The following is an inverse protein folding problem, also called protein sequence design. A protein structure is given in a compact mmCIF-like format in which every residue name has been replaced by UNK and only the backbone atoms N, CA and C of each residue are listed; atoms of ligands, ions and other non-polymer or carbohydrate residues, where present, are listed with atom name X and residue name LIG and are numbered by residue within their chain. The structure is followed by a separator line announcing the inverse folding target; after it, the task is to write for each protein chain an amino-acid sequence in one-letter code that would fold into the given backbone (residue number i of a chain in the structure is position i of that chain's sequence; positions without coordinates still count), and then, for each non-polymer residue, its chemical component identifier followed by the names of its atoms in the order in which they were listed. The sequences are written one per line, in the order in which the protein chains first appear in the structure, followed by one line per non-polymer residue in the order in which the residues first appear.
data_IF_820950592012
#
_entry.id   IF_820950592012
#
_cell.length_a   1.000
_cell.length_b   1.000
_cell.length_c   1.000
_cell.angle_alpha   90.00
_cell.angle_beta   90.00
_cell.angle_gamma   90.00
#
_symmetry.space_group_name_H-M   'P 1'
#
loop_
_entity.id
_entity.type
_entity.pdbx_description
1 polymer ?
#
# COMPACT_ATOMS: atom_id res chain seq x y z
N UNK A 1 -18.90 8.98 9.31
CA UNK A 1 -19.19 8.47 7.97
C UNK A 1 -18.30 6.87 8.02
N UNK A 2 -19.30 6.10 7.20
CA UNK A 2 -18.78 4.50 7.10
C UNK A 2 -18.51 4.45 5.58
N UNK A 3 -17.39 3.08 5.27
CA UNK A 3 -17.37 2.98 3.86
C UNK A 3 -18.19 2.22 3.07
N UNK A 4 -18.54 3.31 2.10
CA UNK A 4 -20.62 2.51 1.29
C UNK A 4 -20.34 1.19 1.17
N UNK A 5 -21.24 0.34 1.01
CA UNK A 5 -21.45 -0.92 1.13
C UNK A 5 -21.15 -1.61 -0.36
N UNK A 6 -21.04 -0.73 -1.39
CA UNK A 6 -20.58 -1.55 -2.88
C UNK A 6 -19.22 -1.61 -2.77
N UNK A 7 -18.17 -0.42 -1.81
CA UNK A 7 -16.55 -0.72 -1.68
C UNK A 7 -16.61 -1.47 -0.69
N UNK A 8 -17.36 -2.11 -0.18
CA UNK A 8 -17.34 -3.36 1.05
C UNK A 8 -17.23 -4.79 0.03
N UNK A 9 -18.04 -4.59 -0.50
CA UNK A 9 -18.49 -5.56 -1.56
C UNK A 9 -17.38 -6.16 -2.22
N UNK A 10 -16.68 -4.58 -3.24
CA UNK A 10 -15.78 -4.44 -4.12
C UNK A 10 -14.17 -5.43 -3.25
N UNK A 11 -14.17 -5.10 -2.33
CA UNK A 11 -13.13 -5.39 -1.53
C UNK A 11 -13.36 -7.06 -1.25
N UNK A 12 -14.64 -7.40 -0.54
CA UNK A 12 -14.72 -8.61 -0.57
C UNK A 12 -14.64 -10.23 -1.20
N UNK A 13 -15.12 -9.49 -2.40
CA UNK A 13 -14.99 -9.65 -3.72
C UNK A 13 -13.58 -10.43 -4.18
N UNK A 14 -12.91 -9.23 -3.84
CA UNK A 14 -11.45 -9.33 -4.16
C UNK A 14 -10.99 -10.62 -2.88
N UNK A 15 -11.17 -9.94 -1.43
CA UNK A 15 -10.55 -11.22 -0.53
C UNK A 15 -11.03 -12.51 -1.08
N UNK A 16 -12.24 -12.55 -1.44
CA UNK A 16 -12.49 -14.53 -1.51
C UNK A 16 -11.82 -14.86 -2.76
N UNK A 17 -11.45 -14.54 -3.56
CA UNK A 17 -10.93 -14.73 -4.80
C UNK A 17 -9.72 -14.84 -4.97
N UNK A 18 -8.43 -14.47 -3.62
CA UNK A 18 -7.03 -14.19 -4.22
C UNK A 18 -6.45 -15.24 -4.19
N UNK A 19 -7.01 -16.50 -4.00
CA UNK A 19 -6.24 -17.65 -4.01
C UNK A 19 -6.02 -18.29 -5.04
N UNK A 20 -7.17 -17.54 -6.51
CA UNK A 20 -7.55 -18.24 -7.96
C UNK A 20 -6.80 -17.69 -8.57
N UNK A 21 -5.89 -16.63 -8.50
CA UNK A 21 -4.87 -15.62 -9.22
C UNK A 21 -3.67 -15.84 -9.11
N UNK A 22 -3.30 -15.93 -10.64
CA UNK A 22 -2.01 -15.70 -10.84
C UNK A 22 -1.30 -14.90 -11.19
N UNK A 23 -1.55 -13.43 -11.06
CA UNK A 23 -1.05 -12.46 -10.96
C UNK A 23 -0.28 -11.62 -9.85
N UNK A 24 0.23 -11.33 -9.99
CA UNK A 24 1.03 -10.36 -8.30
C UNK A 24 1.27 -8.61 -8.98
N UNK A 25 1.33 -8.24 -7.43
CA UNK A 25 1.83 -6.96 -7.41
C UNK A 25 2.84 -7.28 -6.45
N UNK A 26 4.31 -6.76 -6.04
CA UNK A 26 4.94 -6.77 -4.91
C UNK A 26 5.31 -5.49 -4.63
N UNK A 27 5.09 -5.12 -4.00
CA UNK A 27 5.49 -3.42 -3.12
C UNK A 27 6.25 -3.46 -1.92
N UNK A 28 7.84 -2.77 -2.01
CA UNK A 28 8.94 -2.47 -2.17
C UNK A 28 9.14 -0.96 -1.54
N UNK A 29 9.53 -0.26 -0.29
CA UNK A 29 9.17 0.39 0.11
C UNK A 29 10.99 0.88 0.95
N UNK A 30 11.81 1.72 0.66
CA UNK A 30 12.79 1.86 1.23
C UNK A 30 12.75 3.10 1.82
N UNK A 31 12.07 3.26 3.00
CA UNK A 31 12.32 4.40 3.75
C UNK A 31 11.40 4.37 5.05
N UNK A 32 11.40 4.89 6.06
CA UNK A 32 11.01 4.98 7.09
C UNK A 32 9.31 4.48 7.40
N UNK A 33 8.99 3.93 8.55
CA UNK A 33 8.26 3.47 8.65
C UNK A 33 7.11 3.86 8.82
N UNK A 34 6.38 5.07 8.91
CA UNK A 34 5.43 5.92 8.32
C UNK A 34 5.20 6.09 6.83
N UNK A 35 5.97 6.15 5.99
CA UNK A 35 6.12 6.15 4.57
C UNK A 35 5.56 4.49 3.96
N UNK A 36 6.32 3.36 4.86
CA UNK A 36 6.28 2.07 4.45
C UNK A 36 4.58 1.44 5.11
N UNK A 37 4.06 2.31 6.03
CA UNK A 37 2.57 1.55 5.90
C UNK A 37 1.63 2.45 5.04
N UNK A 38 2.32 3.74 4.67
CA UNK A 38 1.42 4.41 3.67
C UNK A 38 1.73 3.85 2.39
N UNK A 39 2.58 3.45 1.74
CA UNK A 39 2.91 2.75 0.76
C UNK A 39 2.33 1.22 0.48
N UNK A 40 1.91 0.91 1.66
CA UNK A 40 0.87 -0.67 1.60
C UNK A 40 -0.21 -0.63 1.37
N UNK A 41 -0.59 0.40 2.17
CA UNK A 41 -1.98 0.87 1.89
C UNK A 41 -2.72 1.09 0.49
N UNK A 42 -1.44 1.71 -0.03
CA UNK A 42 -1.23 2.15 -1.24
C UNK A 42 -1.57 1.05 -2.49
N UNK A 43 -0.52 0.56 -2.25
CA UNK A 43 0.10 -0.47 -2.61
C UNK A 43 -1.63 -1.78 -2.47
N UNK A 44 -1.70 -1.79 -1.33
CA UNK A 44 -3.17 -2.81 -1.28
C UNK A 44 -4.13 -2.38 -2.34
N UNK A 45 -4.36 -1.09 -1.76
CA UNK A 45 -5.92 -0.68 -2.90
C UNK A 45 -5.61 -1.01 -4.39
N UNK A 46 -3.98 -0.60 -4.85
CA UNK A 46 -3.85 -0.92 -6.22
C UNK A 46 -4.14 -2.54 -6.30
N UNK A 47 -3.61 -3.01 -5.50
CA UNK A 47 -3.63 -4.59 -5.67
C UNK A 47 -5.77 -5.26 -5.62
N UNK A 48 -6.16 -4.41 -4.97
CA UNK A 48 -7.39 -4.90 -5.26
C UNK A 48 -8.62 -4.02 -6.20
N UNK A 49 -7.74 -3.07 -6.91
CA UNK A 49 -8.15 -2.49 -8.27
C UNK A 49 -7.94 -2.85 -9.59
N UNK A 50 -6.35 -3.87 -9.34
CA UNK A 50 -6.34 -4.75 -10.69
C UNK A 50 -6.44 -5.79 -10.87
N UNK A 51 -7.10 -6.49 -9.28
CA UNK A 51 -7.34 -7.90 -9.16
C UNK A 51 -6.07 -8.97 -8.94
N UNK A 52 -5.33 -8.44 -8.20
CA UNK A 52 -3.72 -9.46 -8.15
C UNK A 52 -3.68 -9.45 -6.60
N UNK A 53 -2.66 -10.89 -6.96
CA UNK A 53 -2.27 -10.56 -5.39
C UNK A 53 -1.47 -10.20 -4.78
N UNK A 54 -1.17 -9.28 -3.80
CA UNK A 54 -0.20 -8.79 -2.92
C UNK A 54 0.73 -9.15 -1.85
N UNK A 55 1.72 -9.03 -2.48
CA UNK A 55 2.77 -9.24 -1.51
C UNK A 55 3.85 -7.88 -1.28
N UNK A 56 3.92 -7.96 0.22
CA UNK A 56 4.91 -6.35 0.52
C UNK A 56 5.78 -7.38 0.56
N UNK A 57 7.35 -6.95 -0.11
CA UNK A 57 8.85 -7.10 0.25
C UNK A 57 9.07 -6.29 1.46
N UNK A 58 9.17 -6.36 2.93
CA UNK A 58 9.22 -5.71 4.06
C UNK A 58 10.33 -6.67 4.53
N UNK A 59 11.37 -6.68 3.97
CA UNK A 59 12.27 -7.22 5.46
C UNK A 59 13.60 -6.50 6.10
N UNK A 60 14.19 -7.04 7.22
CA UNK A 60 15.18 -5.98 7.86
C UNK A 60 16.13 -5.76 7.08
N UNK A 61 16.13 -4.33 7.08
CA UNK A 61 17.50 -3.94 6.41
C UNK A 61 18.13 -2.68 7.70
N UNK A 62 19.02 -2.47 7.02
CA UNK A 62 20.24 -0.25 8.22
C UNK A 62 18.96 0.16 8.63
N UNK A 63 17.69 0.30 7.33
CA UNK A 63 17.20 1.57 7.53
C UNK A 63 15.39 0.96 7.63
N UNK A 64 14.97 -0.21 7.74
CA UNK A 64 14.00 -0.78 7.73
C UNK A 64 13.74 -1.72 9.91
N UNK A 65 14.92 -1.91 9.99
CA UNK A 65 15.48 -2.12 11.32
C UNK A 65 14.06 -3.87 11.82
N UNK A 66 13.15 -4.05 11.30
CA UNK A 66 12.46 -5.10 11.59
C UNK A 66 11.83 -5.72 10.36
N UNK A 67 11.26 -6.85 10.68
CA UNK A 67 10.36 -7.46 9.14
C UNK A 67 8.91 -6.99 9.44
N UNK A 68 8.07 -7.42 8.56
CA UNK A 68 6.95 -6.89 8.67
C UNK A 68 6.03 -7.92 9.75
N UNK A 69 6.37 -8.85 9.46
CA UNK A 69 5.88 -10.30 10.35
C UNK A 69 6.18 -10.09 12.17
N UNK A 70 7.17 -8.96 12.25
CA UNK A 70 7.52 -8.73 13.52
C UNK A 70 6.68 -7.78 14.01
N UNK A 71 6.20 -7.29 13.80
CA UNK A 71 4.94 -6.07 13.64
C UNK A 71 3.81 -6.23 13.97
N UNK A 72 2.93 -6.78 13.19
CA UNK A 72 1.98 -6.98 12.82
C UNK A 72 1.63 -8.79 12.48
N UNK A 73 0.11 -9.24 13.06
CA UNK A 73 0.04 -10.27 12.67
C UNK A 73 -1.31 -10.34 11.56
N UNK A 74 -1.53 -9.14 10.76
CA UNK A 74 -2.19 -9.07 9.46
C UNK A 74 -2.11 -9.05 8.23
N UNK A 75 -2.69 -9.80 7.36
CA UNK A 75 -1.97 -10.32 5.93
C UNK A 75 -1.96 -12.31 6.39
N UNK A 76 -2.62 -12.45 5.88
CA UNK A 76 -1.62 -13.96 5.15
C UNK A 76 -1.13 -13.56 4.32
N UNK A 77 -0.19 -13.76 4.36
CA UNK A 77 1.59 -13.50 3.19
C UNK A 77 0.93 -14.43 2.55
N UNK A 78 0.67 -14.45 0.93
CA UNK A 78 0.64 -15.43 0.01
C UNK A 78 2.31 -15.90 0.24
N UNK A 79 2.13 -16.66 0.85
CA UNK A 79 3.44 -17.31 1.07
C UNK A 79 4.82 -17.12 -0.17
N UNK A 80 5.49 -16.44 0.17
CA UNK A 80 6.76 -15.78 -0.50
C UNK A 80 7.38 -17.30 -1.56
N UNK A 81 6.78 -17.93 -2.19
CA UNK A 81 7.14 -19.30 -3.22
C UNK A 81 7.24 -18.70 -4.49
N UNK A 82 7.06 -16.94 -4.83
CA UNK A 82 7.12 -16.63 -6.43
C UNK A 82 8.46 -17.19 -7.15
N UNK A 83 9.60 -16.79 -5.85
CA UNK A 83 10.34 -17.62 -6.78
C UNK A 83 10.74 -19.00 -6.80
N UNK A 84 9.86 -19.80 -5.99
CA UNK A 84 9.85 -21.17 -6.31
C UNK A 84 8.83 -21.64 -7.09
N UNK A 85 7.16 -20.83 -7.85
CA UNK A 85 6.85 -21.14 -8.58
C UNK A 85 7.51 -20.88 -10.00
N UNK A 86 8.03 -19.70 -9.82
CA UNK A 86 8.62 -18.76 -11.59
C UNK A 86 9.97 -19.08 -11.86
N UNK A 87 10.75 -19.27 -12.27
CA UNK A 87 12.03 -19.03 -12.59
C UNK A 87 12.59 -17.53 -13.08
N UNK A 88 13.72 -17.19 -12.79
CA UNK A 88 14.38 -15.76 -12.74
C UNK A 88 14.07 -14.85 -13.89
N UNK A 89 14.23 -16.03 -15.29
CA UNK A 89 14.09 -15.81 -16.60
C UNK A 89 12.51 -15.51 -16.67
N UNK A 90 11.83 -16.13 -16.28
CA UNK A 90 10.24 -16.01 -16.85
C UNK A 90 9.88 -14.81 -15.97
N UNK A 91 10.10 -14.71 -14.90
CA UNK A 91 9.73 -13.51 -13.43
C UNK A 91 10.12 -11.89 -14.98
N UNK A 92 11.20 -11.95 -15.13
CA UNK A 92 12.29 -10.64 -16.00
C UNK A 92 11.58 -10.56 -17.51
N UNK A 93 11.31 -11.51 -18.28
CA UNK A 93 10.38 -11.78 -18.94
C UNK A 93 8.46 -10.66 -18.75
N UNK A 94 7.95 -11.05 -17.24
CA UNK A 94 6.35 -10.75 -17.80
C UNK A 94 6.46 -9.83 -16.56
N UNK A 95 7.57 -9.37 -15.94
CA UNK A 95 7.48 -7.80 -15.48
C UNK A 95 6.90 -6.49 -15.93
N UNK A 96 6.12 -5.57 -15.18
CA UNK A 96 5.94 -3.86 -14.82
C UNK A 96 6.70 -3.81 -14.10
N UNK A 97 7.85 -3.11 -13.91
CA UNK A 97 8.22 -2.28 -12.85
C UNK A 97 8.15 -0.78 -12.88
N UNK A 98 7.58 -0.58 -11.89
CA UNK A 98 6.71 0.73 -11.17
C UNK A 98 7.36 1.58 -10.27
N UNK A 99 8.55 2.39 -10.67
CA UNK A 99 9.51 3.32 -9.54
C UNK A 99 8.99 4.74 -9.63
N UNK A 100 8.28 5.08 -8.56
CA UNK A 100 8.28 6.70 -8.61
C UNK A 100 8.34 7.27 -7.06
N UNK A 101 8.90 8.45 -7.53
CA UNK A 101 8.82 9.56 -6.18
C UNK A 101 8.59 10.91 -6.81
N UNK A 102 6.86 11.07 -6.17
CA UNK A 102 6.36 12.17 -6.70
C UNK A 102 5.55 11.58 -8.02
N UNK A 103 4.48 12.71 -8.52
CA UNK A 103 3.64 12.61 -9.49
C UNK A 103 3.35 11.61 -10.61
N UNK A 104 3.48 10.68 -10.55
CA UNK A 104 2.75 9.52 -11.40
C UNK A 104 1.70 9.56 -12.61
N UNK A 105 1.94 9.71 -13.81
CA UNK A 105 1.27 10.29 -14.57
C UNK A 105 0.30 8.81 -14.79
N UNK A 106 0.99 7.93 -15.09
CA UNK A 106 0.44 6.33 -15.05
C UNK A 106 -1.18 6.12 -14.09
N UNK A 107 -0.66 6.77 -12.81
CA UNK A 107 -1.98 6.31 -12.05
C UNK A 107 -3.15 7.03 -12.32
N UNK A 108 -3.24 7.81 -13.55
CA UNK A 108 -4.29 8.60 -13.82
C UNK A 108 -4.94 7.93 -15.13
N UNK A 109 -4.43 6.65 -15.74
CA UNK A 109 -4.95 6.07 -16.56
C UNK A 109 -5.99 5.87 -16.15
N UNK A 110 -7.03 5.51 -17.35
CA UNK A 110 -8.36 5.20 -17.17
C UNK A 110 -8.40 4.38 -16.20
N UNK A 111 -8.21 2.98 -16.69
CA UNK A 111 -8.39 1.06 -16.17
C UNK A 111 -7.07 0.58 -16.22
N UNK A 112 -6.39 1.23 -14.89
CA UNK A 112 -5.24 -0.27 -14.31
C UNK A 112 -5.34 -1.38 -14.21
N UNK A 113 -6.60 -2.26 -14.30
CA UNK A 113 -6.50 -3.35 -14.55
C UNK A 113 -5.98 -4.00 -16.37
N UNK A 114 -6.78 -2.92 -16.94
CA UNK A 114 -6.59 -3.17 -18.57
C UNK A 114 -4.72 -3.06 -19.32
N UNK A 115 -4.30 -1.82 -18.25
CA UNK A 115 -3.19 -1.19 -18.30
C UNK A 115 -2.66 -2.37 -18.26
N UNK A 116 -2.25 -3.01 -17.25
CA UNK A 116 -1.48 -3.67 -16.14
C UNK A 116 -1.78 -5.58 -16.94
N UNK A 117 -2.51 -5.46 -17.62
CA UNK A 117 -3.16 -6.71 -18.25
C UNK A 117 -2.06 -7.89 -18.75
N UNK A 118 -1.24 -6.83 -19.40
CA UNK A 118 -0.14 -8.08 -20.33
C UNK A 118 0.90 -8.93 -19.05
N UNK A 119 0.47 -7.61 -17.96
CA UNK A 119 2.24 -8.36 -16.73
C UNK A 119 1.89 -9.09 -15.76
N UNK A 120 2.30 -10.30 -15.88
CA UNK A 120 2.31 -11.74 -14.50
C UNK A 120 2.61 -10.61 -13.53
N UNK A 121 3.88 -9.80 -13.42
CA UNK A 121 4.38 -9.50 -12.56
C UNK A 121 4.29 -7.51 -11.88
N UNK A 122 3.69 -7.04 -11.31
CA UNK A 122 3.75 -5.75 -11.09
C UNK A 122 4.66 -5.79 -9.77
N UNK A 123 6.13 -5.16 -9.88
CA UNK A 123 6.89 -4.70 -8.83
C UNK A 123 6.30 -2.72 -8.80
N UNK A 124 6.19 -2.72 -7.62
CA UNK A 124 5.86 -1.14 -7.03
C UNK A 124 6.82 -1.12 -6.15
N UNK A 125 7.60 0.18 -6.43
CA UNK A 125 9.33 0.76 -5.43
C UNK A 125 8.34 1.91 -5.46
N UNK A 126 8.11 2.68 -4.14
CA UNK A 126 8.13 3.77 -4.10
C UNK A 126 7.62 4.18 -2.44
N UNK A 127 8.19 5.44 -1.92
CA UNK A 127 7.73 5.49 -0.49
C UNK A 127 7.07 6.64 -0.65
N UNK A 128 6.16 7.22 -1.51
CA UNK A 128 5.05 8.02 -1.50
C UNK A 128 3.65 6.95 -0.85
N UNK A 129 2.91 8.35 -0.17
CA UNK A 129 1.34 8.05 -0.65
C UNK A 129 0.66 8.06 -1.41
N UNK A 130 0.38 7.25 -2.41
CA UNK A 130 -0.98 7.57 -3.78
C UNK A 130 -2.17 6.88 -3.49
N UNK A 131 -2.76 6.78 -2.18
CA UNK A 131 -3.89 6.20 -2.36
C UNK A 131 -5.07 7.21 -2.57
N UNK A 132 -4.51 8.54 -2.97
CA UNK A 132 -5.47 9.82 -3.27
C UNK A 132 -5.53 9.86 -4.54
N UNK A 133 -4.65 9.30 -5.46
CA UNK A 133 -4.44 9.36 -6.56
C UNK A 133 -5.24 8.18 -7.20
N UNK A 134 -5.41 6.92 -6.55
CA UNK A 134 -6.13 6.07 -6.89
C UNK A 134 -7.63 6.50 -6.87
N UNK A 135 -8.23 7.15 -5.64
CA UNK A 135 -9.29 7.23 -5.68
C UNK A 135 -9.87 8.38 -6.65
N UNK A 136 -8.71 9.19 -6.86
CA UNK A 136 -9.35 10.39 -8.07
C UNK A 136 -9.21 9.64 -9.45
N UNK A 137 -8.90 8.77 -9.81
CA UNK A 137 -8.94 7.81 -10.70
C UNK A 137 -10.17 7.98 -11.84
N UNK A 138 -10.26 8.41 -13.19
CA UNK A 138 -11.15 8.92 -13.44
C UNK A 138 -12.33 7.65 -13.49
N UNK A 139 -11.72 6.46 -14.08
CA UNK A 139 -12.39 5.16 -14.46
C UNK A 139 -12.81 4.93 -12.66
N UNK A 140 -12.43 4.84 -11.65
CA UNK A 140 -12.48 4.11 -10.56
C UNK A 140 -13.68 5.50 -9.77
N UNK A 141 -13.36 6.55 -9.63
CA UNK A 141 -13.76 7.88 -9.08
C UNK A 141 -15.31 7.49 -8.74
N UNK A 142 -15.75 7.45 -10.34
CA UNK A 142 -17.53 7.42 -10.31
C UNK A 142 -18.18 5.67 -10.09
N UNK A 143 -17.28 4.83 -10.28
CA UNK A 143 -17.95 3.52 -9.38
C UNK A 143 -17.72 2.82 -8.20
N UNK A 144 -16.14 3.14 -8.13
CA UNK A 144 -15.73 2.02 -6.48
C UNK A 144 -16.03 3.46 -5.75
N UNK A 145 -15.10 4.75 -6.09
CA UNK A 145 -14.96 5.33 -5.08
C UNK A 145 -15.75 6.54 -4.46
N UNK A 146 -17.01 6.07 -5.49
CA UNK A 146 -18.19 7.29 -5.15
C UNK A 146 -18.69 7.49 -3.70
N UNK A 147 -18.95 8.55 -3.37
CA UNK A 147 -19.16 9.06 -2.08
C UNK A 147 -18.02 8.48 -0.82
N UNK A 148 -16.98 7.45 -1.48
CA UNK A 148 -16.19 7.33 -0.49
C UNK A 148 -15.20 8.45 0.23
N UNK A 149 -15.15 8.28 2.01
CA UNK A 149 -14.39 9.77 2.49
C UNK A 149 -12.97 9.18 2.44
N UNK A 150 -11.98 9.61 1.85
CA UNK A 150 -10.72 9.38 1.84
C UNK A 150 -9.99 9.19 3.44
N UNK A 151 -10.45 9.40 4.21
CA UNK A 151 -9.94 9.47 5.65
C UNK A 151 -10.26 8.21 6.09
N UNK A 152 -11.62 8.22 5.85
CA UNK A 152 -11.85 6.86 7.10
C UNK A 152 -11.68 5.56 5.67
N UNK A 153 -11.77 5.53 4.63
CA UNK A 153 -10.97 4.52 4.22
C UNK A 153 -9.42 4.12 4.56
N UNK A 154 -8.83 5.28 4.72
CA UNK A 154 -7.31 4.89 5.15
C UNK A 154 -7.41 4.05 6.24
N UNK A 155 -8.10 5.00 7.56
CA UNK A 155 -8.45 4.16 8.72
C UNK A 155 -8.69 2.70 8.88
N UNK A 156 -9.80 2.66 7.54
CA UNK A 156 -10.06 1.26 7.80
C UNK A 156 -9.40 0.25 7.41
N UNK A 157 -8.59 0.70 6.03
CA UNK A 157 -7.33 -0.21 5.28
C UNK A 157 -6.16 -0.32 6.17
N UNK A 158 -5.66 0.74 7.26
CA UNK A 158 -5.00 0.83 8.16
C UNK A 158 -5.11 -0.28 9.71
N UNK A 159 -6.06 -0.24 9.95
CA UNK A 159 -6.91 -1.26 10.70
C UNK A 159 -7.06 -2.65 10.70
N UNK A 160 -7.26 -2.75 8.91
CA UNK A 160 -7.24 -3.77 8.54
C UNK A 160 -5.66 -4.66 8.08
N UNK A 161 -5.19 -3.97 7.55
CA UNK A 161 -3.46 -4.25 7.46
C UNK A 161 -2.64 -4.42 8.27
N UNK A 162 -2.90 -3.80 9.50
CA UNK A 162 -1.44 -4.12 10.44
C UNK A 162 -2.36 -3.92 11.45
N UNK A 163 -2.57 -4.78 11.96
CA UNK A 163 -2.90 -5.51 13.75
C UNK A 163 -1.86 -5.53 14.04
N UNK A 164 -1.23 -5.17 15.52
CA UNK A 164 -0.34 -5.35 16.14
C UNK A 164 -0.19 -6.70 16.34
N UNK A 165 1.55 -7.37 16.61
CA UNK A 165 1.57 -8.48 17.07
C UNK A 165 1.09 -8.30 18.45
N UNK A 166 2.17 -6.81 19.20
CA UNK A 166 2.30 -7.29 20.79
C UNK A 166 1.28 -6.08 21.45
N UNK A 167 0.04 -6.37 21.69
CA UNK A 167 -1.14 -5.54 22.70
C UNK A 167 -0.60 -4.62 23.02
N UNK A 168 0.83 -5.08 23.88
CA UNK A 168 1.32 -3.79 25.23
C UNK A 168 1.95 -2.84 24.29
N UNK A 169 2.23 -2.58 22.83
CA UNK A 169 2.31 -2.08 22.13
C UNK A 169 1.48 -0.69 22.11
N UNK A 170 0.06 -1.08 22.13
CA UNK A 170 -1.13 0.01 21.90
C UNK A 170 -0.55 0.66 23.31
N UNK A 171 -0.07 1.50 23.49
CA UNK A 171 -0.09 1.94 25.04
C UNK A 171 -1.10 2.85 25.62
N UNK A 172 -1.26 2.19 26.42
CA UNK A 172 -2.64 2.54 27.17
C UNK A 172 -3.33 3.16 27.65
N UNK A 173 -5.19 2.79 27.15
CA UNK A 173 -6.47 3.12 26.71
C UNK A 173 -6.52 4.00 28.17
N UNK A 174 -6.09 4.56 29.21
CA UNK A 174 -6.39 5.03 30.60
C UNK A 174 -5.83 6.30 30.74
N UNK A 175 -6.14 7.19 30.09
CA UNK A 175 -6.39 8.80 30.05
C UNK A 175 -7.95 9.42 29.62
N UNK A 176 -8.29 10.03 30.10
CA UNK A 176 -9.42 10.80 30.24
C UNK A 176 -9.34 11.89 28.94
N UNK A 177 -8.36 12.58 28.49
CA UNK A 177 -8.23 13.35 27.18
C UNK A 177 -6.60 13.15 26.73
N UNK A 178 -6.66 12.69 25.92
CA UNK A 178 -5.15 12.52 25.62
C UNK A 178 -5.06 13.51 23.86
N UNK A 179 -4.11 14.80 24.01
CA UNK A 179 -3.73 15.27 23.01
C UNK A 179 -2.08 14.93 22.60
N UNK A 180 -2.46 14.04 21.79
CA UNK A 180 -0.96 13.60 21.10
C UNK A 180 -0.37 15.11 20.39
N UNK A 181 0.71 15.36 20.61
CA UNK A 181 1.59 16.04 20.09
C UNK A 181 2.57 15.51 19.65
N UNK A 182 2.27 15.40 17.99
CA UNK A 182 3.45 14.59 17.40
C UNK A 182 4.63 15.89 16.48
N UNK A 183 5.66 15.81 17.39
CA UNK A 183 6.69 16.72 16.89
C UNK A 183 7.80 16.21 15.70
N UNK A 184 8.15 16.99 14.78
CA UNK A 184 9.10 16.44 13.59
C UNK A 184 10.08 17.55 13.19
N UNK A 185 11.51 16.83 14.36
CA UNK A 185 12.30 18.53 14.20
C UNK A 185 12.74 19.17 12.41
N UNK A 186 13.00 18.33 11.63
CA UNK A 186 13.39 18.09 10.29
C UNK A 186 12.22 19.39 9.46
N UNK A 187 10.99 19.92 10.06
CA UNK A 187 10.16 20.70 9.07
C UNK A 187 10.66 21.93 8.15
N UNK A 188 11.53 22.20 8.25
CA UNK A 188 12.07 23.64 7.10
C UNK A 188 13.16 23.32 7.01
N UNK A 189 14.25 22.81 6.01
CA UNK A 189 15.49 23.24 5.12
C UNK A 189 15.66 24.71 5.19
N UNK A 190 16.27 25.63 5.89
CA UNK A 190 16.65 26.83 6.17
C UNK A 190 17.28 26.66 3.91
N UNK A 191 16.50 27.25 3.19
CA UNK A 191 17.31 28.12 1.70
C UNK A 191 18.19 28.66 2.65
N UNK A 192 19.70 28.20 1.79
CA UNK A 192 20.77 28.51 1.73
C UNK A 192 20.39 29.84 0.90
N UNK A 193 20.51 31.27 1.71
CA UNK A 193 21.27 32.06 0.54
C UNK A 193 22.15 31.95 0.18
N UNK A 194 21.62 32.36 -1.34
CA UNK A 194 22.80 32.18 -2.21
C UNK A 194 23.69 33.55 -2.13
N UNK A 195 25.10 33.23 -1.89
CA UNK A 195 26.04 34.55 -1.52
C UNK A 195 26.28 35.18 -3.33
N UNK A 196 25.94 36.70 -2.70
CA UNK A 196 25.99 37.85 -3.53
C UNK A 196 27.55 37.44 -3.46
#
# INVERSE_FOLDING_TARGET
SSIPDHLIQFIQEYLNSVNEREQWIIVTCEAGLGNRLQTTISGFLMAVLTNRCFIIDWHPTSLRGCSFNELFDSLPSTTNNLFYLYSKSYILSNIYYLAFHGPFDELFRSNLTTYFSRYQFLFLQTDEYFLSVLIKNSFYSEIIFKNVNEDYLFQTLMKYLFVPKNKDLLLNETTKFDIGIHMRKDGIKQMKKEDE
#
